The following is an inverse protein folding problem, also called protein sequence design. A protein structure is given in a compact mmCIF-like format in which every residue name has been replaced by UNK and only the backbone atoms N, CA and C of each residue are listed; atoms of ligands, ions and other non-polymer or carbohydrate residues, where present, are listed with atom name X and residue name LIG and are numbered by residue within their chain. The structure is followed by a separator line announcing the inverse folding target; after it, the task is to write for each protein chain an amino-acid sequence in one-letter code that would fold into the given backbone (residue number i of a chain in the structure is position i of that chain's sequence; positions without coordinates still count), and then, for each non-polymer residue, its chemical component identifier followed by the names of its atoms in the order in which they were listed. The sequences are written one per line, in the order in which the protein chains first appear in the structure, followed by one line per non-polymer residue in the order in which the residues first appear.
data_IF_663910018615
#
_entry.id   IF_663910018615
#
_cell.length_a   1.000
_cell.length_b   1.000
_cell.length_c   1.000
_cell.angle_alpha   90.00
_cell.angle_beta   90.00
_cell.angle_gamma   90.00
#
_symmetry.space_group_name_H-M   'P 1'
#
loop_
_entity.id
_entity.type
_entity.pdbx_description
1 polymer ?
#
# COMPACT_ATOMS: atom_id res chain seq x y z
N UNK A 1 -0.35 11.37 19.46
CA UNK A 1 0.86 10.27 19.05
C UNK A 1 -0.30 8.84 18.40
N UNK A 2 -0.93 8.76 17.72
CA UNK A 2 -1.65 7.69 16.46
C UNK A 2 -0.86 6.01 16.78
N UNK A 3 -1.81 5.15 17.33
CA UNK A 3 -1.51 3.85 17.40
C UNK A 3 -2.39 3.10 16.33
N UNK A 4 -1.44 3.66 15.55
CA UNK A 4 -1.65 3.06 13.77
C UNK A 4 -1.89 1.60 13.75
N UNK A 5 -2.72 0.79 13.41
CA UNK A 5 -3.02 -0.53 12.73
C UNK A 5 -2.62 -0.86 11.58
N UNK A 6 -3.98 -0.09 11.15
CA UNK A 6 -3.31 -0.52 9.49
C UNK A 6 -3.33 1.18 8.86
N UNK A 7 -2.98 1.06 7.46
CA UNK A 7 -3.06 2.53 6.06
C UNK A 7 -3.20 2.00 5.11
N UNK A 8 -3.90 2.90 3.92
CA UNK A 8 -4.01 2.73 2.66
C UNK A 8 -3.77 3.55 2.06
N UNK A 9 -3.63 3.44 1.15
CA UNK A 9 -3.11 4.93 0.18
C UNK A 9 -4.09 4.97 -1.07
N UNK A 10 -4.60 6.18 -1.39
CA UNK A 10 -5.25 5.88 -3.00
C UNK A 10 -4.34 7.17 -3.43
N UNK A 11 -5.07 7.88 -4.26
CA UNK A 11 -4.23 8.36 -5.71
C UNK A 11 -3.84 9.90 -5.35
N UNK A 12 -4.20 10.42 -4.20
CA UNK A 12 -4.16 12.11 -3.88
C UNK A 12 -4.70 11.80 -2.18
N UNK A 13 -5.33 10.77 -1.74
CA UNK A 13 -5.97 10.52 -0.46
C UNK A 13 -5.02 9.41 0.63
N UNK A 14 -5.30 9.44 2.01
CA UNK A 14 -4.46 8.28 2.76
C UNK A 14 -5.76 7.88 3.84
N UNK A 15 -5.94 6.77 4.45
CA UNK A 15 -6.78 6.39 5.18
C UNK A 15 -5.80 5.53 6.02
N UNK A 16 -6.13 5.82 7.20
CA UNK A 16 -5.09 5.06 8.30
C UNK A 16 -6.41 4.63 9.45
N UNK A 17 -6.26 3.41 10.22
CA UNK A 17 -7.27 2.83 11.55
C UNK A 17 -6.38 3.10 12.53
N UNK A 18 -6.74 2.91 13.62
CA UNK A 18 -6.07 3.02 15.01
C UNK A 18 -6.35 1.58 15.68
N UNK A 19 -5.64 1.04 16.76
CA UNK A 19 -5.58 -0.17 17.38
C UNK A 19 -7.29 -0.39 17.92
N UNK A 20 -7.48 0.82 18.03
CA UNK A 20 -8.89 1.20 18.96
C UNK A 20 -10.37 1.27 17.95
N UNK A 21 -9.89 1.09 16.75
CA UNK A 21 -10.72 1.12 15.55
C UNK A 21 -11.27 2.21 14.97
N UNK A 22 -10.94 3.45 15.36
CA UNK A 22 -10.65 4.69 15.26
C UNK A 22 -10.09 4.85 13.53
N UNK A 23 -11.12 5.45 12.32
CA UNK A 23 -10.50 5.93 11.21
C UNK A 23 -9.83 7.69 10.67
N UNK A 24 -9.14 7.79 10.71
CA UNK A 24 -8.67 9.29 10.37
C UNK A 24 -8.69 9.18 8.55
N UNK A 25 -8.65 10.50 7.55
CA UNK A 25 -8.48 10.16 6.78
C UNK A 25 -7.90 11.74 6.55
N UNK A 26 -6.88 12.25 5.48
CA UNK A 26 -6.31 13.16 4.87
C UNK A 26 -6.09 12.94 3.53
N UNK A 27 -5.92 14.62 3.01
CA UNK A 27 -5.87 14.31 1.34
C UNK A 27 -6.33 15.18 0.70
N UNK A 28 -6.78 15.06 -0.58
CA UNK A 28 -7.94 15.10 -1.81
C UNK A 28 -9.41 15.04 -0.96
N UNK A 29 -9.64 16.49 -0.88
CA UNK A 29 -11.58 16.15 -0.45
C UNK A 29 -12.38 15.72 -1.45
N UNK A 30 -12.32 16.38 -2.74
CA UNK A 30 -13.08 15.67 -3.66
C UNK A 30 -13.49 14.63 -3.95
N UNK A 31 -14.64 14.92 -4.60
CA UNK A 31 -16.25 14.00 -4.52
C UNK A 31 -15.93 13.44 -3.15
N UNK A 32 -16.02 13.00 -2.26
CA UNK A 32 -15.80 13.41 -0.28
C UNK A 32 -15.61 11.76 -0.23
N UNK A 33 -14.30 11.85 -0.49
CA UNK A 33 -13.29 10.42 -0.43
C UNK A 33 -12.78 10.64 0.87
N UNK A 34 -13.01 11.32 1.50
CA UNK A 34 -12.41 11.69 2.97
C UNK A 34 -13.17 11.41 3.99
N UNK A 35 -14.52 11.46 3.48
CA UNK A 35 -15.93 11.30 4.94
C UNK A 35 -16.16 12.13 5.90
N UNK A 36 -15.89 13.32 5.30
CA UNK A 36 -16.09 14.38 6.36
C UNK A 36 -16.98 15.43 6.35
N UNK A 37 -17.46 15.46 4.95
CA UNK A 37 -18.28 16.31 4.49
C UNK A 37 -17.91 17.53 4.22
N UNK A 38 -16.39 17.63 4.26
CA UNK A 38 -15.90 18.97 3.76
C UNK A 38 -15.20 18.57 2.27
N UNK A 39 -15.49 19.61 1.34
CA UNK A 39 -14.75 19.48 -0.01
C UNK A 39 -13.42 20.53 0.69
N UNK A 40 -12.52 20.22 1.42
CA UNK A 40 -11.15 21.12 1.23
C UNK A 40 -10.37 19.95 1.55
N UNK A 41 -9.41 19.84 1.28
CA UNK A 41 -8.33 19.12 1.23
C UNK A 41 -7.53 19.16 2.47
N UNK A 42 -6.98 18.36 3.18
CA UNK A 42 -6.57 18.43 4.79
C UNK A 42 -5.27 17.59 4.69
N UNK A 43 -4.52 18.56 5.27
CA UNK A 43 -2.61 18.11 5.25
C UNK A 43 -2.48 17.06 6.23
N UNK A 44 -3.89 16.91 7.26
CA UNK A 44 -2.84 16.28 8.36
C UNK A 44 -4.15 14.92 8.47
N UNK A 45 -3.65 13.78 9.43
CA UNK A 45 -5.09 12.94 9.51
C UNK A 45 -5.77 13.49 10.49
N UNK A 46 -7.01 13.63 9.70
CA UNK A 46 -8.28 13.87 10.69
C UNK A 46 -9.43 12.40 10.41
N UNK A 47 -10.04 12.34 11.76
CA UNK A 47 -11.11 11.86 11.90
C UNK A 47 -12.53 11.63 11.51
N UNK A 48 -12.78 10.58 10.97
CA UNK A 48 -14.35 10.50 10.17
C UNK A 48 -15.07 10.08 11.17
N UNK A 49 -15.85 11.30 11.53
CA UNK A 49 -16.41 11.53 12.95
C UNK A 49 -18.08 10.61 12.45
N UNK A 50 -18.47 10.45 11.37
CA UNK A 50 -19.07 9.48 10.99
C UNK A 50 -19.17 7.77 11.71
N UNK A 51 -17.91 7.16 11.58
CA UNK A 51 -17.83 6.20 11.99
C UNK A 51 -16.83 5.98 13.41
N UNK A 52 -17.36 7.00 14.49
CA UNK A 52 -16.70 7.27 15.91
C UNK A 52 -17.81 6.01 16.44
N UNK A 53 -17.52 5.41 17.15
CA UNK A 53 -17.91 4.02 18.02
C UNK A 53 -18.52 2.77 16.89
N UNK A 54 -17.71 3.10 15.79
CA UNK A 54 -17.55 1.67 15.12
C UNK A 54 -16.50 1.18 15.27
N UNK A 55 -16.09 -0.02 15.48
CA UNK A 55 -15.12 -0.96 15.90
C UNK A 55 -14.75 -1.51 14.28
N UNK A 56 -13.82 -0.30 13.71
CA UNK A 56 -13.26 -0.54 12.10
C UNK A 56 -12.04 -1.64 12.41
N UNK A 57 -11.80 -2.38 11.67
CA UNK A 57 -10.55 -2.92 11.89
C UNK A 57 -9.31 -2.81 10.55
N UNK A 58 -10.00 -2.15 9.41
CA UNK A 58 -9.47 -2.23 7.62
C UNK A 58 -9.83 -1.34 7.21
N UNK A 59 -8.82 -0.52 6.29
CA UNK A 59 -9.14 0.48 4.93
C UNK A 59 -8.95 0.07 4.21
N UNK A 60 -9.18 0.22 2.27
CA UNK A 60 -9.00 0.33 1.37
C UNK A 60 -9.37 1.69 0.81
N UNK A 61 -8.62 2.40 0.20
CA UNK A 61 -8.44 3.20 -0.58
C UNK A 61 -8.34 3.32 -2.28
N UNK A 62 -9.18 3.60 -3.01
CA UNK A 62 -9.14 3.29 -4.53
C UNK A 62 -8.61 4.79 -5.04
N UNK A 63 -8.91 5.32 -6.16
CA UNK A 63 -8.30 6.69 -6.62
C UNK A 63 -8.99 7.49 -6.46
N UNK A 64 -10.50 7.39 -6.21
CA UNK A 64 -11.58 8.32 -5.86
C UNK A 64 -12.65 8.03 -4.44
N UNK A 65 -12.49 6.76 -4.08
CA UNK A 65 -13.22 6.04 -3.18
C UNK A 65 -12.75 5.78 -2.03
N UNK A 66 -13.27 5.43 -1.07
CA UNK A 66 -12.72 4.83 0.51
C UNK A 66 -13.45 4.10 0.83
N UNK A 67 -13.21 2.45 1.41
CA UNK A 67 -14.04 1.65 2.45
C UNK A 67 -13.31 1.32 3.47
N UNK A 68 -13.97 1.18 4.62
CA UNK A 68 -13.56 0.52 5.68
C UNK A 68 -14.48 -0.76 6.02
N UNK A 69 -13.47 -1.70 6.58
CA UNK A 69 -13.88 -2.80 6.88
C UNK A 69 -14.53 -2.87 8.72
N UNK A 70 -15.37 -3.65 8.85
CA UNK A 70 -15.50 -3.36 10.64
C UNK A 70 -14.91 -4.92 10.99
N UNK A 71 -14.90 -4.95 12.32
CA UNK A 71 -14.42 -5.91 13.39
C UNK A 71 -15.46 -7.02 12.94
N UNK A 72 -17.16 -6.69 12.80
CA UNK A 72 -18.12 -7.51 12.57
C UNK A 72 -18.28 -8.18 11.46
N UNK A 73 -17.61 -7.59 10.42
CA UNK A 73 -17.27 -8.00 8.93
C UNK A 73 -18.25 -7.02 8.02
N UNK A 74 -18.95 -5.77 8.75
CA UNK A 74 -19.62 -5.20 8.05
C UNK A 74 -18.76 -4.14 7.03
N UNK A 75 -18.97 -3.79 5.76
CA UNK A 75 -18.53 -3.00 4.95
C UNK A 75 -19.05 -1.87 5.10
N UNK A 76 -18.29 -0.68 4.87
CA UNK A 76 -19.08 0.97 4.48
C UNK A 76 -18.24 1.25 3.84
N UNK A 77 -18.70 2.11 2.62
CA UNK A 77 -18.19 2.70 1.23
C UNK A 77 -18.42 4.53 1.58
N UNK A 78 -17.14 4.96 0.66
CA UNK A 78 -17.76 6.35 0.45
C UNK A 78 -16.71 7.18 -0.50
N UNK A 79 -16.71 8.59 -0.62
CA UNK A 79 -16.24 8.76 -2.10
C UNK A 79 -17.12 8.43 -3.11
N UNK A 80 -16.39 8.57 -4.72
CA UNK A 80 -16.36 8.43 -5.66
C UNK A 80 -16.85 9.05 -6.54
N UNK A 81 -17.07 9.11 -8.10
CA UNK A 81 -17.02 10.05 -8.82
C UNK A 81 -18.03 11.68 -8.50
N UNK A 82 -18.26 12.37 -9.59
CA UNK A 82 -19.20 13.37 -9.02
C UNK A 82 -20.64 12.98 -9.38
N UNK A 83 -20.88 12.03 -9.69
CA UNK A 83 -22.22 11.20 -9.89
C UNK A 83 -22.77 10.14 -8.95
N UNK A 84 -21.47 9.78 -8.28
CA UNK A 84 -22.00 8.65 -6.88
C UNK A 84 -21.56 9.20 -5.68
N UNK A 85 -21.24 10.59 -5.75
CA UNK A 85 -20.09 10.97 -4.59
C UNK A 85 -21.12 10.85 -3.77
N UNK A 86 -20.59 10.08 -2.59
CA UNK A 86 -20.79 9.99 -1.28
C UNK A 86 -20.02 10.91 0.07
N UNK A 87 -20.60 11.57 0.69
CA UNK A 87 -19.94 12.61 1.37
C UNK A 87 -19.57 11.78 2.77
N UNK A 88 -20.08 10.77 3.11
CA UNK A 88 -20.24 10.32 4.24
C UNK A 88 -20.32 8.75 3.76
N UNK A 89 -19.55 8.04 5.05
CA UNK A 89 -19.57 6.51 4.98
C UNK A 89 -20.73 5.77 5.40
N UNK A 90 -21.54 5.09 4.36
CA UNK A 90 -22.54 4.44 4.41
C UNK A 90 -21.96 2.95 4.34
N UNK A 91 -23.00 2.13 5.30
CA UNK A 91 -23.18 0.56 4.88
C UNK A 91 -23.18 0.19 3.53
N UNK A 92 -22.82 -0.77 2.91
CA UNK A 92 -23.16 -1.26 1.67
C UNK A 92 -24.07 -2.59 2.03
N UNK A 93 -25.53 -2.11 2.02
CA UNK A 93 -26.71 -3.27 2.19
C UNK A 93 -26.99 -3.89 0.89
N UNK A 94 -27.99 -5.12 0.82
CA UNK A 94 -28.00 -5.53 -0.06
C UNK A 94 -27.61 -7.01 -0.14
N UNK A 95 -26.66 -7.32 -1.89
CA UNK A 95 -25.95 -8.31 -1.98
C UNK A 95 -24.93 -9.09 -0.68
N UNK A 96 -24.94 -8.12 -0.25
CA UNK A 96 -23.75 -8.56 1.03
C UNK A 96 -24.52 -8.97 2.62
N UNK A 97 -26.11 -8.78 3.03
CA UNK A 97 -26.48 -8.82 3.72
C UNK A 97 -26.69 -10.14 4.08
N UNK A 98 -26.26 -10.11 5.50
CA UNK A 98 -25.74 -11.50 6.41
C UNK A 98 -24.34 -12.17 5.83
N UNK A 99 -23.54 -11.73 4.66
CA UNK A 99 -21.98 -11.93 4.38
C UNK A 99 -21.33 -11.04 5.18
N UNK A 100 -20.43 -12.30 5.80
CA UNK A 100 -19.34 -11.51 6.90
C UNK A 100 -17.45 -11.10 5.92
N UNK A 101 -17.40 -10.23 5.36
CA UNK A 101 -16.33 -9.80 4.99
C UNK A 101 -15.19 -10.04 5.45
N UNK A 102 -14.31 -10.35 4.86
CA UNK A 102 -12.58 -11.08 5.17
C UNK A 102 -11.90 -9.67 4.65
N UNK A 103 -12.44 -9.03 3.14
CA UNK A 103 -11.28 -8.51 2.73
C UNK A 103 -12.06 -7.70 1.94
N UNK A 104 -11.23 -6.39 1.31
CA UNK A 104 -11.64 -5.33 0.19
C UNK A 104 -10.76 -4.83 -0.42
N UNK A 105 -10.70 -5.01 -1.35
CA UNK A 105 -9.81 -4.37 -2.77
C UNK A 105 -10.36 -3.54 -3.62
N UNK A 106 -9.92 -2.03 -3.60
CA UNK A 106 -10.77 -1.20 -4.21
C UNK A 106 -9.57 -0.58 -5.52
N UNK A 107 -10.34 -0.79 -6.69
CA UNK A 107 -9.35 -0.31 -7.79
C UNK A 107 -9.58 1.31 -7.95
N UNK A 108 -9.43 1.92 -9.11
CA UNK A 108 -9.93 3.13 -9.95
C UNK A 108 -11.08 3.07 -10.36
N UNK A 109 -11.67 1.83 -10.96
CA UNK A 109 -13.00 2.00 -11.10
C UNK A 109 -13.97 0.49 -10.86
N UNK A 110 -13.27 -0.12 -10.21
CA UNK A 110 -14.21 -1.06 -9.67
C UNK A 110 -13.80 -1.64 -8.39
N UNK A 111 -14.40 -2.75 -7.24
CA UNK A 111 -14.26 -2.80 -6.04
C UNK A 111 -14.84 -4.49 -5.38
N UNK A 112 -13.72 -5.32 -5.04
CA UNK A 112 -13.86 -6.44 -5.12
C UNK A 112 -14.02 -6.46 -3.45
N UNK A 113 -14.63 -7.66 -3.35
CA UNK A 113 -14.76 -7.87 -1.59
C UNK A 113 -14.75 -9.82 -1.67
N UNK A 114 -14.25 -10.11 -0.94
CA UNK A 114 -13.92 -11.57 -0.42
C UNK A 114 -14.39 -11.91 0.81
N UNK A 115 -15.34 -12.85 1.28
CA UNK A 115 -15.86 -13.30 2.38
C UNK A 115 -15.42 -13.63 2.98
N UNK A 116 -15.35 -14.34 4.14
CA UNK A 116 -15.25 -14.96 5.46
C UNK A 116 -14.84 -16.63 5.19
N UNK A 117 -16.14 -16.66 4.04
CA UNK A 117 -16.49 -18.17 3.64
C UNK A 117 -15.82 -18.54 1.88
N UNK A 118 -15.12 -17.46 1.72
CA UNK A 118 -14.45 -17.68 0.47
C UNK A 118 -14.91 -17.50 -0.73
N UNK A 119 -16.15 -16.20 -1.06
CA UNK A 119 -17.06 -16.09 -1.74
C UNK A 119 -16.36 -14.48 -2.51
N UNK A 120 -16.66 -14.75 -3.48
CA UNK A 120 -16.06 -12.93 -4.63
C UNK A 120 -16.95 -12.50 -5.10
N UNK A 121 -17.29 -11.15 -4.65
CA UNK A 121 -18.37 -10.27 -5.47
C UNK A 121 -17.49 -9.02 -5.88
N UNK A 122 -17.75 -8.54 -6.65
CA UNK A 122 -17.43 -7.64 -7.73
C UNK A 122 -18.04 -6.93 -8.36
N UNK A 123 -18.29 -5.18 -7.97
CA UNK A 123 -18.77 -4.03 -8.70
C UNK A 123 -18.01 -3.02 -9.38
N UNK A 124 -18.96 -2.17 -9.55
CA UNK A 124 -18.55 -0.88 -10.42
C UNK A 124 -18.28 -1.13 -11.89
N UNK A 125 -17.19 -0.15 -12.64
CA UNK A 125 -17.42 -0.62 -14.20
C UNK A 125 -16.68 -1.82 -14.72
N UNK A 126 -17.71 -2.44 -15.36
CA UNK A 126 -17.46 -3.60 -16.49
C UNK A 126 -15.93 -3.75 -17.26
N UNK A 127 -16.12 -2.57 -17.76
CA UNK A 127 -14.95 -2.31 -19.04
C UNK A 127 -13.70 -3.19 -19.21
N UNK A 128 -13.42 -3.74 -20.29
CA UNK A 128 -12.19 -4.91 -20.40
C UNK A 128 -12.94 -6.35 -19.71
N UNK A 129 -14.13 -6.57 -18.76
CA UNK A 129 -14.27 -7.66 -17.98
C UNK A 129 -13.77 -7.61 -16.59
N UNK A 130 -13.35 -6.71 -16.01
CA UNK A 130 -12.70 -6.49 -15.01
C UNK A 130 -13.48 -7.12 -13.59
N UNK A 131 -15.05 -6.99 -13.63
CA UNK A 131 -15.57 -7.64 -13.09
C UNK A 131 -15.68 -9.06 -12.71
N UNK A 132 -15.44 -9.76 -13.92
CA UNK A 132 -14.77 -11.53 -14.03
C UNK A 132 -16.21 -11.88 -14.01
N UNK A 133 -18.04 -11.53 -14.39
CA UNK A 133 -19.01 -11.89 -14.93
C UNK A 133 -19.10 -12.59 -16.26
N UNK A 134 -18.31 -12.43 -17.40
CA UNK A 134 -18.36 -12.89 -18.28
C UNK A 134 -18.47 -12.27 -19.57
N UNK A 135 -18.80 -10.72 -18.94
CA UNK A 135 -19.04 -9.98 -19.69
C UNK A 135 -18.38 -8.16 -19.61
N UNK A 136 -18.50 -7.39 -19.90
CA UNK A 136 -17.94 -5.79 -19.86
C UNK A 136 -19.13 -5.33 -19.50
N UNK A 137 -20.28 -5.56 -18.46
CA UNK A 137 -21.52 -4.62 -18.07
C UNK A 137 -20.71 -4.50 -16.79
N UNK A 138 -21.16 -3.05 -17.03
CA UNK A 138 -21.01 -2.13 -15.22
C UNK A 138 -22.26 -2.71 -14.35
N UNK A 139 -21.80 -2.68 -13.07
CA UNK A 139 -22.61 -3.06 -11.93
C UNK A 139 -22.47 -2.07 -10.70
N UNK A 140 -23.49 -1.71 -10.06
CA UNK A 140 -23.73 -0.55 -9.02
C UNK A 140 -24.17 -1.47 -7.36
N UNK A 141 -24.34 -2.82 -7.40
CA UNK A 141 -24.18 -3.31 -6.70
C UNK A 141 -23.30 -4.43 -6.63
N UNK A 142 -22.99 -5.10 -5.42
CA UNK A 142 -22.00 -5.96 -5.33
C UNK A 142 -22.76 -7.74 -6.33
N UNK A 143 -22.14 -8.14 -6.68
CA UNK A 143 -22.40 -9.59 -7.38
C UNK A 143 -21.79 -10.74 -7.21
N UNK A 144 -21.90 -11.81 -6.61
CA UNK A 144 -20.86 -12.95 -7.07
C UNK A 144 -20.28 -13.18 -8.50
N UNK A 145 -19.37 -13.77 -8.33
CA UNK A 145 -18.13 -13.87 -9.17
C UNK A 145 -18.53 -15.84 -9.41
N UNK A 146 -19.56 -16.36 -10.17
CA UNK A 146 -19.93 -16.92 -10.31
C UNK A 146 -18.68 -18.41 -10.72
N UNK A 147 -18.02 -18.02 -11.45
CA UNK A 147 -16.81 -18.92 -12.12
C UNK A 147 -15.91 -19.46 -11.14
N UNK A 148 -16.13 -18.65 -9.81
CA UNK A 148 -14.83 -18.98 -8.52
C UNK A 148 -16.04 -19.83 -7.60
N UNK A 149 -17.08 -20.08 -8.04
CA UNK A 149 -18.08 -20.36 -6.65
C UNK A 149 -17.69 -21.79 -6.25
N UNK A 150 -16.96 -22.79 -6.85
CA UNK A 150 -16.16 -23.82 -6.78
C UNK A 150 -14.80 -23.83 -5.71
N UNK A 151 -14.34 -22.72 -6.18
CA UNK A 151 -13.21 -22.19 -5.37
C UNK A 151 -12.93 -21.41 -3.59
N UNK A 152 -11.86 -21.34 -3.27
CA UNK A 152 -11.84 -20.76 -1.83
C UNK A 152 -11.11 -19.19 -1.87
N UNK A 153 -12.03 -18.21 -2.66
CA UNK A 153 -10.65 -17.44 -2.69
C UNK A 153 -10.34 -16.21 -1.37
N UNK A 154 -8.92 -16.64 -1.10
CA UNK A 154 -8.10 -16.12 -0.21
C UNK A 154 -7.81 -14.72 -0.06
N UNK A 155 -7.47 -14.26 -0.96
CA UNK A 155 -7.16 -13.01 -1.59
C UNK A 155 -7.36 -12.03 -3.12
N UNK A 156 -7.78 -10.63 -3.11
CA UNK A 156 -8.09 -10.17 -4.59
C UNK A 156 -7.18 -8.63 -4.16
N UNK A 157 -7.05 -8.50 -5.37
CA UNK A 157 -6.44 -6.78 -6.05
C UNK A 157 -6.86 -6.82 -7.14
N UNK A 158 -7.18 -5.34 -6.87
CA UNK A 158 -7.66 -4.54 -7.88
C UNK A 158 -6.92 -3.42 -8.76
N UNK A 159 -6.94 -3.74 -9.78
CA UNK A 159 -5.71 -2.52 -10.23
C UNK A 159 -6.76 -1.76 -11.31
N UNK A 160 -6.72 -0.74 -12.22
CA UNK A 160 -7.61 0.12 -12.91
C UNK A 160 -8.21 -0.20 -13.82
N UNK A 161 -7.60 -1.56 -14.45
CA UNK A 161 -8.39 -2.22 -15.77
C UNK A 161 -8.27 -3.83 -15.88
N UNK A 162 -7.87 -4.26 -14.51
CA UNK A 162 -7.18 -5.82 -14.19
C UNK A 162 -7.58 -6.39 -12.82
N UNK A 163 -7.71 -7.56 -12.36
CA UNK A 163 -8.14 -7.92 -11.13
C UNK A 163 -7.54 -9.22 -11.62
N UNK A 164 -6.60 -9.68 -10.06
CA UNK A 164 -5.97 -10.75 -9.51
C UNK A 164 -6.63 -11.17 -8.33
N UNK A 165 -7.04 -12.33 -8.29
CA UNK A 165 -7.02 -13.52 -6.92
C UNK A 165 -6.47 -14.52 -6.66
N UNK A 166 -6.35 -14.84 -5.27
CA UNK A 166 -5.44 -15.64 -5.18
C UNK A 166 -6.65 -16.66 -4.63
N UNK A 167 -6.90 -18.00 -4.91
CA UNK A 167 -8.10 -18.99 -4.77
C UNK A 167 -7.85 -20.30 -4.59
N UNK A 168 -7.93 -21.49 -3.71
CA UNK A 168 -7.78 -22.60 -3.33
C UNK A 168 -8.50 -23.60 -4.09
N UNK A 169 -8.32 -25.01 -4.63
CA UNK A 169 -9.09 -25.19 -5.09
C UNK A 169 -9.24 -26.24 -4.03
N UNK A 170 -10.87 -26.87 -3.99
CA UNK A 170 -11.71 -27.91 -2.87
C UNK A 170 -11.12 -29.23 -2.80
N UNK A 171 -10.42 -29.61 -4.20
CA UNK A 171 -10.52 -30.68 -3.75
C UNK A 171 -10.11 -31.70 -3.34
N UNK A 172 -8.69 -31.06 -2.27
CA UNK A 172 -8.25 -31.59 -1.33
C UNK A 172 -8.41 -31.26 0.29
N UNK A 173 -9.49 -31.53 0.78
CA UNK A 173 -9.89 -31.08 2.14
C UNK A 173 -8.44 -31.34 3.23
N UNK A 174 -7.39 -31.78 2.62
CA UNK A 174 -5.92 -32.39 3.75
C UNK A 174 -5.29 -30.91 3.39
N UNK A 175 -5.83 -30.30 2.76
CA UNK A 175 -4.48 -28.95 2.14
C UNK A 175 -5.93 -27.52 2.24
N UNK A 176 -6.74 -27.35 3.11
CA UNK A 176 -6.96 -26.37 3.59
C UNK A 176 -6.50 -25.52 4.52
N UNK A 177 -5.78 -25.84 4.83
CA UNK A 177 -4.37 -24.96 5.96
C UNK A 177 -3.62 -24.86 5.17
N UNK A 178 -3.21 -25.16 4.07
CA UNK A 178 -1.67 -24.66 3.01
C UNK A 178 -1.74 -23.05 3.04
N UNK A 179 -0.47 -22.31 3.44
CA UNK A 179 -0.63 -21.18 3.55
C UNK A 179 -0.79 -20.31 2.43
N UNK A 180 -1.21 -21.23 1.20
CA UNK A 180 -1.23 -20.23 -0.54
C UNK A 180 -2.47 -20.83 -1.32
N UNK A 181 -2.21 -20.56 -2.45
CA UNK A 181 -3.24 -20.64 -3.33
C UNK A 181 -2.83 -20.69 -4.80
N UNK A 182 -3.95 -20.73 -5.90
CA UNK A 182 -3.18 -20.13 -7.16
C UNK A 182 -3.64 -19.01 -7.86
N UNK A 183 -3.06 -18.53 -8.45
CA UNK A 183 -2.98 -17.31 -8.96
C UNK A 183 -4.44 -17.20 -10.23
N UNK A 184 -5.06 -16.60 -10.10
CA UNK A 184 -6.21 -15.90 -11.33
C UNK A 184 -6.60 -15.18 -11.91
N UNK A 185 -6.03 -14.09 -12.67
CA UNK A 185 -6.56 -13.27 -13.38
C UNK A 185 -7.17 -12.49 -14.38
N UNK A 186 -7.60 -11.38 -14.63
CA UNK A 186 -8.85 -11.52 -15.56
C UNK A 186 -9.03 -9.55 -15.53
N UNK A 187 -10.20 -9.49 -16.95
CA UNK A 187 -9.57 -7.99 -17.22
C UNK A 187 -8.83 -7.47 -18.37
N UNK A 188 -8.20 -6.85 -18.65
CA UNK A 188 -7.60 -6.07 -19.59
C UNK A 188 -5.93 -6.92 -19.93
N UNK A 189 -5.41 -7.42 -20.84
CA UNK A 189 -4.67 -8.19 -21.17
C UNK A 189 -3.20 -7.30 -21.67
N UNK A 190 -3.83 -5.75 -22.14
CA UNK A 190 -2.25 -5.06 -22.53
C UNK A 190 -1.14 -4.76 -21.77
N UNK A 191 -0.02 -5.00 -22.07
CA UNK A 191 1.13 -5.54 -21.67
C UNK A 191 1.39 -6.79 -20.78
N UNK A 192 1.02 -7.61 -21.40
CA UNK A 192 0.61 -8.84 -20.51
C UNK A 192 0.48 -8.83 -18.82
N UNK A 193 -0.51 -7.85 -18.67
CA UNK A 193 -0.61 -7.60 -16.94
C UNK A 193 -1.00 -9.09 -16.92
N UNK A 194 -2.01 -9.49 -17.12
CA UNK A 194 -2.76 -10.93 -16.44
C UNK A 194 -1.27 -12.30 -16.66
N UNK A 195 -0.22 -12.50 -17.02
CA UNK A 195 0.28 -13.08 -17.21
C UNK A 195 0.01 -14.46 -17.99
N UNK A 196 -1.37 -14.23 -18.65
CA UNK A 196 -1.54 -15.29 -19.88
C UNK A 196 -0.41 -15.15 -21.19
N UNK A 197 -0.44 -16.61 -21.91
CA UNK A 197 0.40 -16.52 -23.21
C UNK A 197 0.06 -15.49 -23.75
N UNK A 198 -1.15 -15.40 -24.11
CA UNK A 198 -2.19 -14.22 -25.06
C UNK A 198 -2.22 -12.84 -24.36
N UNK A 199 -2.42 -11.94 -25.24
CA UNK A 199 -2.57 -10.25 -24.83
C UNK A 199 -4.04 -10.30 -24.84
N UNK A 200 -4.94 -11.63 -25.03
CA UNK A 200 -6.13 -10.74 -24.67
C UNK A 200 -7.18 -10.93 -23.79
N UNK A 201 -8.29 -9.74 -23.08
CA UNK A 201 -8.88 -9.68 -22.31
C UNK A 201 -9.58 -11.06 -21.77
N UNK A 202 -9.56 -11.59 -20.28
CA UNK A 202 -10.08 -12.17 -19.69
C UNK A 202 -11.29 -12.19 -19.43
N UNK A 203 -12.69 -12.37 -19.81
CA UNK A 203 -13.66 -12.15 -19.19
C UNK A 203 -14.05 -12.63 -18.28
N UNK A 204 -13.53 -14.03 -17.69
CA UNK A 204 -13.53 -14.69 -16.30
C UNK A 204 -12.71 -14.41 -15.73
N UNK A 205 -12.24 -14.82 -14.40
CA UNK A 205 -11.13 -15.14 -13.82
C UNK A 205 -10.98 -16.70 -14.13
N UNK A 206 -9.30 -16.51 -14.56
CA UNK A 206 -8.55 -17.31 -15.45
C UNK A 206 -7.70 -17.85 -14.58
N UNK A 207 -7.12 -19.08 -14.71
CA UNK A 207 -5.91 -19.43 -13.35
C UNK A 207 -4.36 -19.24 -14.72
N UNK A 208 -3.67 -18.59 -14.09
CA UNK A 208 -2.30 -18.53 -14.60
C UNK A 208 -1.67 -19.42 -14.70
N UNK A 209 -1.74 -20.25 -15.61
CA UNK A 209 -1.30 -21.80 -15.87
C UNK A 209 0.31 -21.92 -16.41
N UNK A 210 1.30 -20.67 -16.46
CA UNK A 210 2.64 -20.87 -16.24
C UNK A 210 3.08 -20.80 -14.69
N UNK A 211 2.60 -20.61 -13.71
CA UNK A 211 2.55 -20.63 -12.38
C UNK A 211 2.28 -21.64 -11.52
N UNK A 212 1.37 -22.37 -11.90
CA UNK A 212 0.60 -23.34 -11.76
C UNK A 212 1.30 -24.37 -10.78
N UNK A 213 2.64 -24.46 -10.56
CA UNK A 213 3.62 -25.10 -9.58
C UNK A 213 3.85 -24.26 -8.76
N UNK A 214 3.69 -23.21 -8.13
CA UNK A 214 3.74 -22.28 -7.31
C UNK A 214 2.54 -21.69 -6.46
N UNK A 215 2.70 -21.17 -4.87
CA UNK A 215 1.69 -20.99 -4.39
C UNK A 215 2.23 -19.78 -4.06
N UNK A 216 0.53 -19.13 -3.82
CA UNK A 216 1.04 -17.38 -4.08
C UNK A 216 -0.10 -17.43 -2.27
N UNK A 217 0.53 -16.14 -1.54
CA UNK A 217 -0.05 -16.32 -0.55
C UNK A 217 -0.53 -14.53 -0.18
N UNK A 218 0.00 -13.92 -1.41
CA UNK A 218 -0.09 -12.10 -1.81
C UNK A 218 -0.48 -12.06 -3.14
N UNK A 219 -1.12 -10.87 -3.72
CA UNK A 219 -1.15 -10.58 -4.98
C UNK A 219 -1.38 -9.09 -4.47
N UNK A 220 -1.21 -7.83 -5.57
CA UNK A 220 -1.23 -6.26 -6.10
C UNK A 220 -1.09 -6.54 -6.79
N UNK A 221 -1.78 -5.36 -7.74
CA UNK A 221 -2.10 -4.62 -8.57
C UNK A 221 -1.88 -3.18 -8.61
N UNK A 222 -1.26 -2.55 -9.86
CA UNK A 222 -0.96 -1.55 -10.34
C UNK A 222 -1.68 -0.84 -11.76
N UNK A 223 -1.04 -0.09 -12.41
CA UNK A 223 -1.70 0.49 -13.49
C UNK A 223 -1.52 -0.59 -14.49
N UNK A 224 -0.70 -0.99 -15.30
CA UNK A 224 -0.28 -2.28 -15.88
C UNK A 224 0.91 -3.06 -15.35
N UNK A 225 0.29 -3.84 -14.00
CA UNK A 225 1.33 -4.36 -12.96
C UNK A 225 0.75 -5.37 -12.36
N UNK A 226 0.93 -6.59 -12.49
CA UNK A 226 0.76 -7.80 -11.25
C UNK A 226 2.42 -8.01 -10.57
N UNK A 227 1.74 -8.07 -9.33
CA UNK A 227 2.61 -8.67 -8.35
C UNK A 227 2.28 -10.01 -7.53
N UNK A 228 2.76 -10.60 -7.25
CA UNK A 228 2.45 -11.99 -6.71
C UNK A 228 3.37 -12.52 -5.95
N UNK A 229 3.45 -12.47 -4.35
CA UNK A 229 4.07 -12.98 -3.60
C UNK A 229 3.93 -14.64 -3.60
N UNK A 230 4.32 -15.45 -3.32
CA UNK A 230 4.62 -16.74 -3.24
C UNK A 230 5.09 -17.32 -1.97
N UNK A 231 4.36 -18.25 -0.93
CA UNK A 231 4.48 -18.86 -0.09
C UNK A 231 6.30 -19.09 0.74
N UNK A 232 6.88 -18.97 -0.63
CA UNK A 232 8.81 -19.25 -0.12
C UNK A 232 9.48 -17.71 -0.30
N UNK A 233 8.44 -16.87 0.24
CA UNK A 233 9.27 -15.19 -0.45
C UNK A 233 9.32 -15.24 -1.77
N UNK A 234 9.44 -15.89 -2.62
CA UNK A 234 9.59 -14.94 -4.54
C UNK A 234 8.71 -14.26 -4.70
N UNK A 235 8.82 -13.25 -5.46
CA UNK A 235 8.43 -12.26 -5.92
C UNK A 235 8.41 -12.58 -7.21
N UNK A 236 7.25 -12.56 -7.80
CA UNK A 236 6.64 -12.88 -9.75
C UNK A 236 5.96 -11.59 -9.85
N UNK A 237 6.93 -10.71 -11.15
CA UNK A 237 6.01 -9.74 -11.47
C UNK A 237 5.42 -10.03 -12.84
N UNK A 238 4.16 -9.27 -13.67
CA UNK A 238 4.14 -9.23 -14.66
C UNK A 238 3.10 -7.82 -15.51
N UNK A 239 3.20 -7.41 -16.60
CA UNK A 239 2.94 -6.44 -17.29
C UNK A 239 3.71 -5.70 -17.92
N UNK A 240 3.59 -4.08 -17.44
CA UNK A 240 4.74 -3.11 -18.61
C UNK A 240 6.19 -3.18 -18.16
N UNK A 241 7.34 -3.07 -18.20
CA UNK A 241 8.66 -2.88 -18.15
C UNK A 241 9.03 -1.82 -18.11
N UNK A 242 8.19 -0.70 -18.82
CA UNK A 242 8.65 0.81 -18.96
C UNK A 242 9.24 1.79 -17.86
N UNK A 243 8.99 1.43 -16.45
CA UNK A 243 10.03 2.19 -15.80
C UNK A 243 10.28 1.09 -15.12
N UNK A 244 10.83 0.22 -15.21
CA UNK A 244 11.44 -0.93 -14.49
C UNK A 244 10.85 -1.46 -13.52
N UNK A 245 9.31 -1.27 -13.27
CA UNK A 245 8.50 -1.98 -12.11
C UNK A 245 8.41 -3.15 -11.88
N UNK A 246 8.73 -4.19 -12.99
CA UNK A 246 8.56 -5.09 -13.54
C UNK A 246 9.71 -6.26 -12.30
N UNK A 247 11.10 -5.17 -11.91
CA UNK A 247 12.23 -5.07 -10.60
C UNK A 247 13.24 -6.01 -11.43
N UNK A 248 13.39 -6.30 -13.19
CA UNK A 248 14.31 -7.22 -13.22
C UNK A 248 14.82 -6.20 -15.19
N UNK A 249 16.01 -6.23 -14.91
CA UNK A 249 16.58 -5.23 -15.98
C UNK A 249 16.15 -6.33 -17.39
N UNK A 250 16.45 -7.57 -17.56
CA UNK A 250 16.20 -8.41 -18.63
C UNK A 250 14.56 -8.63 -19.07
N UNK A 251 13.76 -8.39 -17.89
CA UNK A 251 12.29 -8.34 -18.44
C UNK A 251 12.08 -7.77 -19.14
N UNK A 252 11.23 -8.26 -20.59
CA UNK A 252 10.33 -7.99 -21.63
C UNK A 252 9.23 -7.65 -21.27
N UNK A 253 8.24 -7.01 -21.79
CA UNK A 253 6.74 -6.94 -21.73
C UNK A 253 6.67 -8.08 -22.56
N UNK A 254 6.00 -8.74 -21.77
CA UNK A 254 5.07 -10.07 -22.16
C UNK A 254 5.41 -11.59 -20.95
N UNK A 255 6.60 -11.58 -20.37
CA UNK A 255 7.38 -12.16 -19.78
C UNK A 255 6.76 -12.23 -18.18
N UNK A 256 5.92 -13.15 -17.66
CA UNK A 256 6.31 -13.34 -16.14
C UNK A 256 7.67 -13.19 -15.47
N UNK A 257 7.89 -12.57 -14.74
CA UNK A 257 9.36 -12.53 -14.50
C UNK A 257 9.43 -12.59 -12.90
N UNK A 258 10.67 -13.39 -12.28
CA UNK A 258 11.03 -13.42 -11.36
C UNK A 258 12.20 -11.95 -11.13
N UNK A 259 11.16 -11.06 -9.92
CA UNK A 259 12.14 -10.06 -9.15
C UNK A 259 14.08 -10.33 -9.15
N UNK A 260 14.56 -9.64 -9.38
CA UNK A 260 16.21 -10.07 -9.98
C UNK A 260 16.88 -9.02 -9.01
N UNK A 261 18.36 -8.99 -8.35
CA UNK A 261 19.30 -8.52 -7.86
C UNK A 261 19.14 -8.74 -6.31
N UNK A 262 19.32 -7.85 -5.45
CA UNK A 262 19.51 -8.12 -3.80
C UNK A 262 18.52 -8.59 -3.35
N UNK A 263 17.27 -8.50 -3.87
CA UNK A 263 15.77 -9.06 -3.21
C UNK A 263 15.67 -10.33 -3.33
N UNK A 264 15.98 -11.03 -4.44
CA UNK A 264 16.28 -12.38 -4.91
C UNK A 264 16.99 -13.10 -3.89
N UNK A 265 17.85 -12.84 -2.57
CA UNK A 265 18.70 -13.57 -1.57
C UNK A 265 17.53 -13.40 -0.30
N UNK A 266 16.46 -12.86 -0.42
CA UNK A 266 15.91 -12.48 0.68
C UNK A 266 14.69 -13.14 1.00
N UNK A 267 14.14 -13.78 2.01
CA UNK A 267 12.35 -14.02 2.33
C UNK A 267 11.78 -12.64 2.28
N UNK A 268 10.75 -12.47 1.16
CA UNK A 268 9.88 -11.08 0.98
C UNK A 268 8.53 -12.08 2.13
N UNK A 269 8.19 -11.11 2.49
CA UNK A 269 7.11 -11.64 3.83
C UNK A 269 5.89 -10.20 3.48
N UNK A 270 5.80 -9.08 2.61
CA UNK A 270 4.86 -8.67 2.35
C UNK A 270 5.13 -7.48 1.09
N UNK A 271 4.33 -7.57 -0.19
CA UNK A 271 4.48 -6.61 -1.13
C UNK A 271 3.13 -5.94 -1.06
N UNK A 272 3.20 -4.38 -1.78
CA UNK A 272 2.49 -3.48 -2.34
C UNK A 272 3.06 -2.71 -3.10
N UNK A 273 1.84 -2.43 -4.04
CA UNK A 273 2.68 -1.27 -5.32
C UNK A 273 1.72 -0.28 -5.46
N UNK A 274 2.22 0.51 -5.90
CA UNK A 274 1.57 1.88 -6.89
C UNK A 274 0.84 1.26 -8.20
N UNK A 275 1.02 2.67 -9.00
CA UNK A 275 0.52 2.83 -10.52
C UNK A 275 1.67 1.84 -11.17
N UNK A 276 3.07 2.26 -10.84
CA UNK A 276 3.87 2.23 -11.67
C UNK A 276 5.51 1.68 -10.72
N UNK A 277 5.04 1.27 -9.35
CA UNK A 277 6.43 1.14 -8.70
C UNK A 277 5.81 0.29 -7.77
N UNK A 278 7.09 -0.57 -6.72
CA UNK A 278 6.41 -1.39 -6.02
C UNK A 278 7.27 -1.60 -5.03
N UNK A 279 6.95 -1.71 -3.61
CA UNK A 279 7.44 -1.81 -2.40
C UNK A 279 7.54 -3.11 -1.95
N UNK A 280 8.50 -3.96 -1.28
CA UNK A 280 8.90 -5.00 -0.73
C UNK A 280 9.26 -5.03 0.39
N UNK A 281 8.91 -5.84 1.42
CA UNK A 281 8.79 -5.88 3.25
C UNK A 281 9.34 -7.12 3.42
N UNK A 282 11.09 -7.86 3.21
CA UNK A 282 11.73 -8.61 3.70
C UNK A 282 11.07 -9.43 5.40
N UNK A 283 10.99 -10.65 5.67
CA UNK A 283 11.33 -11.29 6.63
C UNK A 283 12.62 -10.50 7.48
N UNK A 284 13.66 -10.23 7.06
CA UNK A 284 14.30 -9.74 8.17
C UNK A 284 14.19 -7.88 8.10
N UNK A 285 12.90 -7.54 7.96
CA UNK A 285 12.44 -6.17 8.65
C UNK A 285 12.91 -4.65 7.73
N UNK A 286 13.36 -5.52 6.04
CA UNK A 286 14.13 -4.30 5.17
C UNK A 286 13.12 -4.33 4.21
N UNK A 287 13.08 -3.01 3.98
CA UNK A 287 12.28 -2.23 2.83
C UNK A 287 13.08 -2.26 1.42
N UNK A 288 12.54 -2.84 0.07
CA UNK A 288 12.87 -2.41 -1.17
C UNK A 288 12.27 -1.70 -1.81
N UNK A 289 12.44 -0.96 -2.42
CA UNK A 289 11.42 -0.11 -3.64
C UNK A 289 12.18 0.37 -4.82
N UNK A 290 11.07 0.03 -5.76
CA UNK A 290 11.92 -0.02 -7.54
C UNK A 290 11.16 0.51 -8.44
N UNK A 291 10.61 0.57 -9.32
CA UNK A 291 9.93 1.34 -10.79
C UNK A 291 9.77 2.78 -11.03
N UNK A 292 9.20 3.23 -10.94
CA UNK A 292 9.21 5.02 -11.15
C UNK A 292 9.34 5.66 -10.03
N UNK A 293 10.18 6.49 -10.16
CA UNK A 293 10.61 7.35 -8.81
C UNK A 293 10.47 8.55 -9.25
N UNK A 294 9.66 9.54 -10.10
CA UNK A 294 9.41 10.83 -10.33
C UNK A 294 8.87 11.80 -9.78
N UNK A 295 8.27 11.02 -8.82
CA UNK A 295 7.73 11.75 -7.23
C UNK A 295 8.05 11.90 -5.92
N UNK A 296 9.59 10.81 -5.78
CA UNK A 296 10.36 10.73 -4.90
C UNK A 296 9.58 9.40 -4.06
N UNK A 297 8.71 8.58 -4.69
CA UNK A 297 7.32 7.77 -4.25
C UNK A 297 8.51 6.31 -3.72
N UNK A 298 9.66 5.97 -4.36
CA UNK A 298 11.00 4.98 -3.85
C UNK A 298 11.54 5.65 -2.40
N UNK A 299 11.40 6.59 -2.28
CA UNK A 299 12.12 6.92 -0.71
C UNK A 299 13.58 6.55 -0.68
N UNK A 300 14.15 6.83 -1.79
CA UNK A 300 15.74 6.48 -1.75
C UNK A 300 16.35 7.89 -1.94
N UNK A 301 15.39 8.83 -1.91
CA UNK A 301 16.45 10.68 -1.77
C UNK A 301 16.64 11.06 -3.33
N UNK A 302 16.09 10.66 -3.55
CA UNK A 302 16.48 11.63 -5.19
C UNK A 302 14.59 11.09 -6.50
N UNK A 303 14.52 11.21 -7.59
CA UNK A 303 13.34 11.23 -8.17
C UNK A 303 13.67 10.64 -8.83
N UNK A 304 14.72 9.62 -9.21
CA UNK A 304 15.05 8.82 -10.11
C UNK A 304 14.58 6.84 -10.13
N UNK A 305 13.97 6.57 -11.42
CA UNK A 305 13.71 5.32 -11.79
C UNK A 305 14.13 4.43 -11.44
N UNK A 306 14.09 3.56 -10.75
CA UNK A 306 14.65 1.92 -10.73
C UNK A 306 14.27 1.00 -11.25
N UNK A 307 15.06 0.17 -12.22
CA UNK A 307 15.01 -0.94 -12.88
C UNK A 307 15.11 -2.41 -11.96
N UNK A 308 15.88 -2.10 -10.55
CA UNK A 308 15.66 -3.46 -9.44
C UNK A 308 15.77 -2.88 -8.28
N UNK A 309 15.33 -3.80 -7.57
CA UNK A 309 14.97 -3.44 -5.99
C UNK A 309 16.16 -2.79 -5.40
N UNK A 310 15.71 -1.78 -4.68
CA UNK A 310 16.62 -1.24 -4.10
C UNK A 310 16.21 -0.87 -2.38
N UNK A 311 17.59 -1.03 -1.49
CA UNK A 311 16.90 -1.04 -0.65
C UNK A 311 16.89 0.60 -0.22
N UNK A 312 15.92 0.53 0.64
CA UNK A 312 15.51 2.00 1.27
C UNK A 312 16.36 2.03 2.46
N UNK A 313 17.37 2.81 2.73
CA UNK A 313 18.54 3.09 3.55
C UNK A 313 18.07 3.82 5.32
N UNK A 314 17.46 4.71 4.43
CA UNK A 314 16.63 5.11 5.43
C UNK A 314 15.74 4.43 6.81
N UNK A 315 14.96 3.11 6.64
CA UNK A 315 14.75 2.38 7.04
C UNK A 315 15.10 1.02 7.85
N UNK A 316 17.05 1.28 7.72
CA UNK A 316 17.67 0.00 7.39
C UNK A 316 17.11 -0.33 9.13
N UNK A 317 17.38 0.46 10.33
CA UNK A 317 17.03 0.32 11.54
C UNK A 317 15.66 0.86 12.39
N UNK A 318 14.98 0.36 11.35
CA UNK A 318 13.52 0.68 11.59
C UNK A 318 13.30 -0.48 11.92
N UNK A 319 12.39 -1.09 13.17
CA UNK A 319 11.68 -2.01 13.00
C UNK A 319 10.01 -1.77 11.99
N UNK A 320 10.41 -2.02 10.74
CA UNK A 320 8.86 -1.67 9.58
C UNK A 320 7.83 -3.49 9.84
N UNK A 321 6.90 -2.76 10.30
CA UNK A 321 5.49 -3.64 10.69
C UNK A 321 4.88 -4.06 9.23
N UNK A 322 4.66 -2.71 8.61
CA UNK A 322 4.08 -2.62 7.39
C UNK A 322 3.93 -2.08 6.23
N UNK A 323 3.56 -2.36 5.08
CA UNK A 323 4.26 -1.26 3.74
C UNK A 323 2.64 -0.97 3.10
N UNK A 324 2.32 0.31 2.65
CA UNK A 324 1.44 0.92 1.63
C UNK A 324 1.90 1.26 0.21
N UNK A 325 1.07 1.72 -0.73
CA UNK A 325 1.20 2.03 -1.89
C UNK A 325 0.11 2.40 -2.43
N UNK A 326 0.29 3.68 -2.90
CA UNK A 326 -0.91 4.32 -3.51
C UNK A 326 -0.36 4.40 -4.76
N UNK A 327 -0.91 5.43 -5.71
CA UNK A 327 -1.15 5.59 -7.33
C UNK A 327 0.71 6.23 -7.49
N UNK A 328 0.75 7.39 -6.77
CA UNK A 328 2.25 7.44 -6.67
C UNK A 328 3.17 7.91 -5.20
N UNK A 329 2.44 7.07 -4.25
CA UNK A 329 2.60 7.30 -2.44
C UNK A 329 3.26 6.15 -2.05
N UNK A 330 3.90 6.17 -1.43
CA UNK A 330 4.91 4.90 -0.56
C UNK A 330 4.82 5.45 1.02
N UNK A 331 4.27 4.74 2.03
CA UNK A 331 4.07 4.80 3.28
C UNK A 331 4.82 3.33 4.42
N UNK A 332 5.60 3.36 5.43
CA UNK A 332 5.74 2.28 6.08
C UNK A 332 5.43 2.97 7.40
N UNK A 333 4.31 1.68 8.43
CA UNK A 333 4.49 1.63 9.48
C UNK A 333 5.53 0.83 10.17
N UNK A 334 6.18 2.07 11.14
CA UNK A 334 7.47 1.39 11.95
C UNK A 334 6.62 1.25 13.56
N UNK A 335 7.39 -0.01 14.05
CA UNK A 335 7.18 -0.23 15.21
C UNK A 335 8.30 1.14 16.30
N UNK A 336 7.79 1.94 16.90
CA UNK A 336 8.57 2.76 17.59
C UNK A 336 9.17 1.52 18.61
N UNK A 337 10.30 1.17 18.69
CA UNK A 337 10.77 0.12 19.49
C UNK A 337 10.35 0.58 20.94
N UNK A 338 9.45 -0.29 21.67
CA UNK A 338 9.33 0.21 23.32
C UNK A 338 10.96 0.23 23.71
N UNK A 339 11.22 1.44 24.19
CA UNK A 339 12.66 1.80 24.60
C UNK A 339 12.81 1.27 25.98
N UNK A 340 13.28 -0.15 25.96
CA UNK A 340 13.74 -0.45 27.13
C UNK A 340 14.98 0.67 27.76
N UNK A 341 14.64 0.10 29.19
CA UNK A 341 15.73 1.68 30.13
C UNK A 341 17.28 1.14 29.76
N UNK A 342 18.00 0.13 29.34
CA UNK A 342 18.52 0.21 29.24
C UNK A 342 19.27 0.71 27.26
N UNK A 343 18.03 0.47 26.55
CA UNK A 343 18.12 1.27 25.20
C UNK A 343 18.15 2.89 25.16
N UNK A 344 17.66 3.08 25.72
CA UNK A 344 17.91 4.67 26.42
C UNK A 344 19.82 5.01 27.15
N UNK A 345 20.34 4.23 27.30
CA UNK A 345 21.04 4.56 28.34
C UNK A 345 22.38 5.11 27.70
N UNK A 346 22.55 5.17 26.00
CA UNK A 346 23.44 5.30 25.08
C UNK A 346 23.18 6.55 24.01
N UNK A 347 23.96 8.26 23.62
CA UNK A 347 23.50 8.35 22.69
C UNK A 347 23.82 7.77 21.21
N UNK A 348 22.93 7.84 20.47
CA UNK A 348 22.83 6.76 19.38
C UNK A 348 23.93 7.47 18.29
N UNK A 349 24.27 8.55 18.23
CA UNK A 349 25.43 9.19 17.62
C UNK A 349 27.12 8.93 17.48
N UNK A 350 27.37 9.10 19.26
CA UNK A 350 28.53 8.87 19.78
C UNK A 350 28.81 7.59 20.55
N UNK A 351 27.60 6.84 20.82
CA UNK A 351 27.41 5.64 21.65
C UNK A 351 28.12 5.69 22.87
N UNK A 352 28.00 6.89 23.81
CA UNK A 352 28.51 7.33 24.95
C UNK A 352 27.13 7.51 25.92
N UNK A 353 27.27 6.83 26.78
CA UNK A 353 26.34 6.45 28.08
C UNK A 353 25.75 7.92 28.44
N UNK A 354 24.44 7.87 28.90
CA UNK A 354 23.68 9.36 29.40
C UNK A 354 24.22 9.13 30.72
N UNK A 355 23.91 10.30 31.25
CA UNK A 355 24.23 10.30 32.78
C UNK A 355 23.98 11.90 33.51
N UNK A 356 24.08 11.84 34.41
CA UNK A 356 23.63 13.79 35.32
C UNK A 356 24.43 14.70 34.17
N UNK A 357 25.58 14.49 33.91
CA UNK A 357 26.76 15.60 33.00
C UNK A 357 25.96 15.67 31.81
N UNK A 358 25.27 14.54 31.05
CA UNK A 358 24.53 14.21 29.68
C UNK A 358 23.46 13.58 29.35
N UNK A 359 22.41 14.72 29.62
CA UNK A 359 21.33 15.16 29.16
C UNK A 359 20.93 14.36 27.71
N UNK A 360 19.90 13.80 27.63
CA UNK A 360 19.06 12.87 26.53
C UNK A 360 18.12 14.16 25.80
N UNK A 361 18.47 14.43 24.60
CA UNK A 361 17.31 14.75 23.97
C UNK A 361 16.73 13.73 22.23
N UNK A 362 16.05 13.90 22.17
CA UNK A 362 15.33 13.50 21.16
C UNK A 362 15.26 14.41 19.74
N UNK A 363 15.66 13.65 18.51
CA UNK A 363 15.46 14.10 17.64
C UNK A 363 14.08 14.07 16.68
N UNK A 364 13.66 15.60 16.69
CA UNK A 364 12.31 16.29 16.11
C UNK A 364 12.50 15.29 14.80
N UNK A 365 13.06 14.63 14.00
CA UNK A 365 12.60 14.12 12.56
C UNK A 365 12.96 12.81 12.55
N UNK A 366 13.87 12.06 13.73
CA UNK A 366 14.15 10.65 13.92
C UNK A 366 13.37 9.99 14.61
N UNK A 367 13.46 10.91 15.73
CA UNK A 367 13.12 10.14 16.98
C UNK A 367 13.81 9.63 17.87
N UNK A 368 15.09 9.54 17.44
CA UNK A 368 15.88 8.41 18.18
C UNK A 368 16.85 9.87 19.35
N UNK A 369 17.56 8.87 20.16
CA UNK A 369 18.49 9.94 21.60
C UNK A 369 19.64 10.25 20.83
N UNK A 370 19.93 11.36 21.42
CA UNK A 370 21.16 11.91 21.30
C UNK A 370 21.51 12.81 22.49
N UNK A 371 22.55 13.05 22.44
CA UNK A 371 23.30 14.32 23.33
C UNK A 371 23.34 15.26 22.99
N UNK A 372 23.41 16.83 23.55
CA UNK A 372 23.55 18.29 23.12
C UNK A 372 24.40 18.00 21.98
N UNK A 373 25.58 17.95 21.98
CA UNK A 373 27.03 17.57 20.95
C UNK A 373 26.17 17.03 19.56
N UNK A 374 25.92 15.69 19.49
CA UNK A 374 24.78 14.91 18.57
C UNK A 374 23.87 15.75 17.84
N UNK A 375 23.08 16.23 18.96
CA UNK A 375 21.94 17.32 18.18
C UNK A 375 22.06 18.66 18.50
N UNK A 376 22.81 19.30 18.46
CA UNK A 376 22.62 21.35 18.30
C UNK A 376 22.26 21.87 17.29
N UNK A 377 22.15 20.98 16.13
CA UNK A 377 21.48 21.89 15.03
C UNK A 377 19.87 21.76 15.27
N UNK A 378 19.85 22.74 14.95
CA UNK A 378 17.79 23.00 14.71
C UNK A 378 17.39 23.14 12.66
N UNK A 379 16.05 22.61 12.52
CA UNK A 379 15.65 22.41 11.05
C UNK A 379 14.08 22.97 11.56
N UNK A 380 13.86 23.47 10.63
CA UNK A 380 12.29 23.64 10.14
C UNK A 380 11.64 22.11 9.51
N UNK A 381 10.34 22.14 9.47
CA UNK A 381 9.86 20.80 8.50
C UNK A 381 10.23 19.39 8.75
N UNK A 382 10.58 19.59 10.44
CA UNK A 382 11.07 18.39 10.78
C UNK A 382 9.78 17.15 11.44
N UNK A 383 10.23 15.98 10.35
CA UNK A 383 9.04 15.06 10.90
C UNK A 383 7.79 14.38 11.82
N UNK A 384 8.77 14.93 13.47
CA UNK A 384 7.58 14.90 14.30
C UNK A 384 7.55 15.97 15.75
N UNK A 385 8.09 17.38 14.63
CA UNK A 385 7.47 18.62 15.15
C UNK A 385 6.34 18.85 15.61
N UNK A 386 5.76 19.19 16.80
CA UNK A 386 4.47 19.20 16.71
C UNK A 386 4.50 20.75 16.09
N UNK A 387 5.21 21.62 15.87
CA UNK A 387 5.03 22.71 14.94
C UNK A 387 5.53 22.75 13.98
N UNK A 388 5.58 22.56 12.46
CA UNK A 388 6.31 22.28 11.07
C UNK A 388 7.04 24.04 11.17
N UNK A 389 6.65 25.06 11.35
CA UNK A 389 7.18 26.04 11.14
C UNK A 389 7.97 26.36 12.33
N UNK A 390 8.26 25.64 13.10
CA UNK A 390 9.29 26.35 14.37
C UNK A 390 10.88 25.46 14.35
N UNK A 391 11.83 26.17 14.32
CA UNK A 391 12.67 24.95 14.28
C UNK A 391 12.80 24.34 15.69
N UNK A 392 12.88 22.71 15.24
CA UNK A 392 12.96 21.72 16.00
C UNK A 392 14.60 21.34 16.25
N UNK A 393 15.13 20.41 17.18
CA UNK A 393 16.03 19.75 17.54
C UNK A 393 16.43 18.69 16.40
N UNK A 394 17.52 18.63 16.15
CA UNK A 394 17.85 17.52 15.37
C UNK A 394 19.16 16.71 15.33
N UNK A 395 19.55 15.87 14.89
CA UNK A 395 20.70 14.95 14.86
C UNK A 395 21.34 15.69 13.98
N UNK A 396 23.23 15.43 14.26
CA UNK A 396 23.80 15.85 12.68
C UNK A 396 23.55 15.01 11.18
N UNK A 397 23.47 13.89 11.28
CA UNK A 397 23.11 12.96 10.24
C UNK A 397 21.48 13.68 9.81
N UNK A 398 20.34 13.61 10.17
CA UNK A 398 19.27 14.28 9.90
C UNK A 398 19.25 15.94 9.06
N UNK A 399 20.29 16.70 10.22
CA UNK A 399 20.24 18.29 9.67
C UNK A 399 20.92 17.88 8.14
N UNK A 400 21.99 17.77 7.98
CA UNK A 400 23.09 17.53 6.81
C UNK A 400 21.69 16.60 5.77
N UNK A 401 20.89 15.46 5.91
CA UNK A 401 20.04 15.04 4.86
C UNK A 401 19.15 15.65 4.64
N UNK A 402 18.46 17.12 5.74
CA UNK A 402 17.30 18.23 5.33
C UNK A 402 17.74 19.28 4.80
N UNK A 403 18.92 19.59 4.90
CA UNK A 403 19.76 20.58 4.07
C UNK A 403 19.80 20.22 2.99
N UNK A 404 20.38 19.02 2.34
CA UNK A 404 20.47 19.00 1.07
C UNK A 404 19.18 18.62 0.28
N UNK A 405 17.71 18.36 1.17
CA UNK A 405 16.87 17.88 0.25
C UNK A 405 16.13 20.00 0.12
N UNK A 406 16.31 20.86 1.25
CA UNK A 406 16.01 21.97 1.21
C UNK A 406 16.55 23.04 -0.28
N UNK A 407 17.89 22.26 -0.69
CA UNK A 407 19.04 23.08 -1.44
C UNK A 407 18.69 22.48 -2.71
N UNK A 408 18.23 20.77 -3.11
CA UNK A 408 17.72 20.37 -3.69
C UNK A 408 16.88 21.77 -4.59
N UNK A 409 15.52 21.33 -3.61
CA UNK A 409 14.51 22.10 -3.84
C UNK A 409 14.62 23.07 -4.06
N UNK A 410 15.09 24.46 -3.90
CA UNK A 410 15.58 25.94 -4.76
C UNK A 410 16.56 26.05 -6.34
N UNK A 411 16.56 24.60 -6.88
CA UNK A 411 17.06 24.75 -8.15
C UNK A 411 16.45 24.48 -8.81
N UNK A 412 15.29 24.13 -8.77
CA UNK A 412 13.79 23.81 -9.10
C UNK A 412 12.78 24.95 -10.12
N UNK A 413 12.94 26.49 -8.96
CA UNK A 413 12.34 27.44 -9.61
C UNK A 413 13.23 28.19 -10.87
N UNK A 414 12.42 28.00 -11.81
CA UNK A 414 12.70 28.96 -13.09
C UNK A 414 12.28 30.92 -13.06
N UNK A 415 13.74 31.33 -12.94
CA UNK A 415 13.17 32.49 -13.06
C UNK A 415 12.39 33.38 -14.05
N UNK A 416 10.85 33.66 -14.01
CA UNK A 416 10.29 34.60 -14.67
C UNK A 416 9.88 35.48 -14.20
N UNK A 417 10.37 36.34 -14.08
CA UNK A 417 10.47 37.85 -13.84
C UNK A 417 10.07 38.55 -15.14
N UNK A 418 9.69 38.95 -16.39
CA UNK A 418 9.40 40.46 -16.62
C UNK A 418 7.75 40.24 -16.97
#
# INVERSE_FOLDING_TARGET
MLDVQCISLGARHAALVTKQGEVFCWGDASGGRLGNKINIDISHPKLVESLNGIAVQGVACGEYQTCSLTQSGELYAWGGEVCTSQWLPHKISGPLDGVNVLAVSCGEWHTAVVSTTGKLFTYGDGTFGVLGHGNTQSLLQPKEVESLKSLWVKSVACGPWHTAAIAEIMTDRNKLNANGGKLFTWGDGDKGRLGHADRDRKLLPTCVVQLMDHDFVQVCCGGMLTVALTSKGTVYTMGSAVYGQLGNPQAKDKSITVVEGKLKQESVKEISSGSYHVAALTSGGRVYTWGRGSNGQLGLGDTEDRHTPSLVESLRDRQVESIACGSNLTAAICLHKSITVSDQSACRGCKMAFGFARKKHNCYNCGLLFCHACSSKKVVNTSLAPNKSKPCRVCNTCFNHLQKITNSSKVLKPENQV
#
